data_IF_392034280125
#
_entry.id   IF_392034280125
#
_cell.length_a   1.000
_cell.length_b   1.000
_cell.length_c   1.000
_cell.angle_alpha   90.00
_cell.angle_beta   90.00
_cell.angle_gamma   90.00
#
_symmetry.space_group_name_H-M   'P 1'
#
loop_
_entity.id
_entity.type
_entity.pdbx_description
1 polymer ?
#
# COMPACT_ATOMS: atom_id res chain seq x y z
N UNK A 1 -12.10 7.87 -33.42
CA UNK A 1 -12.66 8.07 -32.83
C UNK A 1 -12.87 6.43 -32.09
N UNK A 2 -11.82 6.30 -30.59
CA UNK A 2 -10.92 5.14 -30.25
C UNK A 2 -12.65 4.20 -29.91
N UNK A 3 -11.97 2.79 -30.03
CA UNK A 3 -12.82 1.88 -29.83
C UNK A 3 -13.19 1.79 -28.49
N UNK A 4 -13.82 2.49 -27.32
CA UNK A 4 -14.07 2.09 -25.44
C UNK A 4 -14.48 0.69 -25.82
N UNK A 5 -14.19 -0.21 -26.40
CA UNK A 5 -13.73 -1.44 -25.64
C UNK A 5 -14.26 -1.56 -23.81
N UNK A 6 -15.22 -2.49 -23.64
CA UNK A 6 -15.28 -2.50 -21.88
C UNK A 6 -14.17 -2.71 -20.93
N UNK A 7 -13.37 -3.19 -21.56
CA UNK A 7 -11.65 -3.33 -20.57
C UNK A 7 -11.12 -2.24 -20.55
N UNK A 8 -10.76 -1.24 -21.89
CA UNK A 8 -10.27 0.56 -22.04
C UNK A 8 -10.92 1.04 -21.05
N UNK A 9 -12.04 0.76 -20.08
CA UNK A 9 -13.06 1.56 -18.98
C UNK A 9 -12.21 1.27 -17.72
N UNK A 10 -11.68 -0.10 -17.83
CA UNK A 10 -11.27 -0.88 -16.23
C UNK A 10 -9.54 -0.45 -16.34
N UNK A 11 -8.96 -0.43 -17.60
CA UNK A 11 -7.60 -0.45 -17.84
C UNK A 11 -7.59 1.45 -17.06
N UNK A 12 -8.23 2.43 -17.70
CA UNK A 12 -7.98 3.94 -17.25
C UNK A 12 -8.56 4.25 -15.70
N UNK A 13 -9.33 2.83 -15.05
CA UNK A 13 -9.86 3.29 -13.87
C UNK A 13 -8.48 2.27 -12.86
N UNK A 14 -7.89 1.86 -13.52
CA UNK A 14 -6.50 0.86 -12.88
C UNK A 14 -5.42 1.87 -12.77
N UNK A 15 -5.28 2.61 -13.64
CA UNK A 15 -4.44 3.66 -14.20
C UNK A 15 -4.49 4.67 -13.18
N UNK A 16 -5.99 5.59 -12.82
CA UNK A 16 -5.64 6.44 -11.86
C UNK A 16 -5.63 5.97 -10.51
N UNK A 17 -6.10 5.32 -10.11
CA UNK A 17 -6.04 4.63 -9.02
C UNK A 17 -4.00 4.54 -8.40
N UNK A 18 -3.34 3.74 -9.91
CA UNK A 18 -2.13 3.50 -9.80
C UNK A 18 -1.51 4.85 -9.58
N UNK A 19 -1.45 5.73 -10.59
CA UNK A 19 -1.24 7.11 -10.35
C UNK A 19 -1.48 7.98 -9.09
N UNK A 20 -2.56 7.85 -8.66
CA UNK A 20 -2.69 8.40 -7.28
C UNK A 20 -1.73 7.56 -5.82
N UNK A 21 -1.46 6.55 -6.54
CA UNK A 21 -0.43 5.12 -5.22
C UNK A 21 0.74 6.04 -5.52
N UNK A 22 1.33 6.80 -6.62
CA UNK A 22 2.71 7.16 -6.76
C UNK A 22 2.52 8.99 -6.80
N UNK A 23 1.46 9.55 -6.07
CA UNK A 23 1.75 10.89 -5.92
C UNK A 23 2.69 10.74 -4.49
N UNK A 24 3.57 11.80 -4.73
CA UNK A 24 4.79 12.34 -3.73
C UNK A 24 3.96 12.60 -2.58
N UNK A 25 2.99 13.50 -2.55
CA UNK A 25 2.59 14.09 -1.10
C UNK A 25 1.45 12.74 -0.37
N UNK A 26 0.63 12.07 -1.40
CA UNK A 26 -0.45 11.93 -0.74
C UNK A 26 -0.88 9.85 -0.99
N UNK A 27 0.63 9.90 -2.10
CA UNK A 27 0.98 8.18 -2.38
C UNK A 27 0.97 7.14 -1.22
N UNK A 28 1.46 5.95 -1.96
CA UNK A 28 2.21 5.32 -0.51
C UNK A 28 3.62 5.47 -0.38
N UNK A 29 4.32 5.62 0.63
CA UNK A 29 5.22 5.89 0.98
C UNK A 29 6.51 4.86 0.90
N UNK A 30 7.36 4.94 -0.30
CA UNK A 30 8.70 4.62 -1.09
C UNK A 30 9.81 4.57 -0.12
N UNK A 31 9.98 3.70 0.43
CA UNK A 31 11.51 3.33 1.33
C UNK A 31 12.72 2.45 0.57
N UNK A 32 13.55 3.35 1.14
CA UNK A 32 14.52 1.85 1.36
C UNK A 32 14.77 1.23 2.51
N UNK A 33 14.97 0.35 2.30
CA UNK A 33 14.93 -0.89 3.94
C UNK A 33 16.54 -1.28 3.93
N UNK A 34 17.38 -1.23 4.67
CA UNK A 34 18.45 -2.01 5.22
C UNK A 34 18.17 -3.19 6.24
N UNK A 35 18.96 -4.54 5.59
CA UNK A 35 19.23 -5.34 6.88
C UNK A 35 20.34 -5.22 6.50
N UNK A 36 21.16 -6.45 8.26
CA UNK A 36 22.49 -6.26 8.67
C UNK A 36 23.49 -6.39 7.26
N UNK A 37 23.35 -6.84 6.04
CA UNK A 37 23.87 -7.08 4.88
C UNK A 37 23.35 -6.98 3.89
N UNK A 38 22.21 -6.38 3.34
CA UNK A 38 20.96 -6.30 2.38
C UNK A 38 20.27 -4.64 2.26
N UNK A 39 20.63 -4.05 1.67
CA UNK A 39 19.95 -3.08 0.92
C UNK A 39 18.91 -3.50 -0.26
N UNK A 40 17.60 -3.01 0.04
CA UNK A 40 16.67 -3.40 -0.59
C UNK A 40 15.45 -1.87 -1.08
N UNK A 41 15.66 -0.76 -2.30
CA UNK A 41 15.64 0.42 -2.78
C UNK A 41 14.57 -0.31 -2.95
N UNK A 42 13.33 0.85 -3.11
CA UNK A 42 12.44 0.95 -3.74
C UNK A 42 10.61 0.08 -3.60
N UNK A 43 10.77 -0.13 -1.80
CA UNK A 43 9.72 -1.17 -1.30
C UNK A 43 8.96 -0.06 -0.59
N UNK A 44 7.81 -1.10 -0.28
CA UNK A 44 6.61 -0.41 0.60
C UNK A 44 6.71 -1.16 1.52
N UNK A 45 5.69 -1.03 2.40
CA UNK A 45 4.88 -1.66 3.52
C UNK A 45 3.72 -2.53 3.20
N UNK A 46 3.16 -3.43 3.51
CA UNK A 46 1.74 -4.31 3.38
C UNK A 46 0.91 -3.34 4.12
N UNK A 47 1.50 -2.82 5.23
CA UNK A 47 0.51 -1.76 6.21
C UNK A 47 0.64 0.01 5.51
N UNK A 48 1.62 0.09 4.22
CA UNK A 48 1.39 1.43 3.76
C UNK A 48 0.24 1.44 3.03
N UNK A 49 0.41 0.09 2.35
CA UNK A 49 -0.80 -0.15 1.12
C UNK A 49 -2.39 -0.31 1.69
N UNK A 50 -2.65 -1.05 2.72
CA UNK A 50 -3.46 -0.76 3.70
C UNK A 50 -4.27 -0.05 4.29
N UNK A 51 -3.19 1.20 4.92
CA UNK A 51 -3.75 2.29 5.33
C UNK A 51 -3.71 3.20 3.78
N UNK A 52 -3.35 3.14 2.97
CA UNK A 52 -3.35 4.13 1.88
C UNK A 52 -5.09 3.95 1.07
N UNK A 53 -5.22 2.55 1.17
CA UNK A 53 -6.44 2.10 0.42
C UNK A 53 -7.94 2.54 1.20
N UNK A 54 -7.33 2.28 2.48
CA UNK A 54 -8.69 2.43 3.68
C UNK A 54 -9.01 4.32 3.61
N UNK A 55 -7.91 5.10 3.41
CA UNK A 55 -7.80 7.10 3.37
C UNK A 55 -8.84 7.11 2.41
N UNK A 56 -8.29 6.55 0.94
CA UNK A 56 -8.31 6.66 -0.37
C UNK A 56 -9.51 5.85 -1.08
N UNK A 57 -9.81 5.17 -0.98
CA UNK A 57 -10.95 4.21 -1.87
C UNK A 57 -12.18 4.54 -0.22
N UNK A 58 -12.20 4.87 0.76
CA UNK A 58 -13.62 4.76 1.61
C UNK A 58 -13.99 3.48 1.82
N UNK A 59 -12.94 2.35 2.10
CA UNK A 59 -13.21 1.21 2.86
C UNK A 59 -13.44 1.36 4.07
N UNK A 60 -14.66 1.55 4.88
CA UNK A 60 -14.45 1.73 6.78
C UNK A 60 -14.72 0.64 7.10
N UNK A 61 -13.85 -1.31 6.71
CA UNK A 61 -13.40 -1.81 7.20
C UNK A 61 -11.96 -1.49 8.63
N UNK A 62 -13.02 -1.04 9.67
CA UNK A 62 -11.67 -1.10 10.73
C UNK A 62 -11.38 -2.37 11.65
N UNK A 63 -11.87 -3.41 11.49
CA UNK A 63 -11.64 -4.40 11.66
C UNK A 63 -10.47 -5.04 11.36
N UNK A 64 -10.28 -5.33 10.02
CA UNK A 64 -8.95 -6.00 9.24
C UNK A 64 -7.34 -4.96 10.03
N UNK A 65 -7.78 -4.10 9.75
CA UNK A 65 -6.52 -2.80 10.80
C UNK A 65 -5.94 -3.29 11.22
N UNK A 66 -6.76 -3.13 12.68
CA UNK A 66 -6.73 -3.53 14.17
C UNK A 66 -5.95 -5.19 14.55
N UNK A 67 -6.34 -5.88 13.75
CA UNK A 67 -5.37 -7.34 13.65
C UNK A 67 -4.38 -6.88 13.09
N UNK A 68 -4.05 -6.79 12.06
CA UNK A 68 -2.56 -6.49 11.29
C UNK A 68 -1.67 -6.15 12.23
N UNK A 69 -2.07 -5.05 13.05
CA UNK A 69 -1.20 -4.20 13.56
C UNK A 69 -1.16 -4.47 14.57
N UNK A 70 -2.03 -4.97 15.45
CA UNK A 70 -1.31 -6.24 16.88
C UNK A 70 -0.71 -7.15 16.60
N UNK A 71 -0.99 -8.14 15.53
CA UNK A 71 0.44 -8.93 14.90
C UNK A 71 1.30 -8.35 14.92
N UNK A 72 2.05 -7.05 14.29
CA UNK A 72 2.97 -6.72 13.73
C UNK A 72 3.87 -6.11 14.92
N UNK A 73 2.84 -5.28 16.14
CA UNK A 73 3.45 -4.92 17.36
C UNK A 73 4.07 -6.37 18.02
N UNK A 74 3.42 -7.25 18.21
CA UNK A 74 3.59 -8.74 19.20
C UNK A 74 4.65 -9.63 18.68
N UNK A 75 5.02 -9.45 16.55
CA UNK A 75 6.16 -10.11 16.29
C UNK A 75 7.38 -9.09 16.54
N UNK A 76 7.66 -8.07 16.85
CA UNK A 76 8.94 -7.27 17.22
C UNK A 76 9.40 -6.91 19.03
N UNK A 77 8.15 -7.23 19.64
CA UNK A 77 8.41 -7.82 20.92
C UNK A 77 9.14 -8.93 21.38
N UNK A 78 8.56 -9.50 20.37
CA UNK A 78 9.44 -11.27 20.59
C UNK A 78 10.65 -11.34 19.59
N UNK A 79 11.39 -9.85 18.82
CA UNK A 79 12.63 -10.42 18.18
C UNK A 79 13.56 -9.03 19.29
N UNK A 80 12.85 -8.34 20.35
CA UNK A 80 13.50 -7.45 21.76
C UNK A 80 13.51 -8.19 22.74
N UNK A 81 14.02 -9.57 22.73
CA UNK A 81 14.84 -10.11 24.08
C UNK A 81 15.73 -11.31 23.63
#
# INVERSE_FOLDING_TARGET
MADESPNMLVYRKMEDVIARMQEEKNGIPIRTVKSFLSKIPSVFSGADIVQWLLKNLNIEDQGTITEIQTGKSMHNLITSK
#
